data_IF_095866090701
#
_entry.id   IF_095866090701
#
_cell.length_a   1.000
_cell.length_b   1.000
_cell.length_c   1.000
_cell.angle_alpha   90.00
_cell.angle_beta   90.00
_cell.angle_gamma   90.00
#
_symmetry.space_group_name_H-M   'P 1'
#
loop_
_entity.id
_entity.type
_entity.pdbx_description
1 polymer ?
#
# COMPACT_ATOMS: atom_id res chain seq x y z
N UNK A 1 19.81 0.52 4.62
CA UNK A 1 19.81 -0.99 5.28
C UNK A 1 18.33 -0.99 4.39
N UNK A 2 18.52 -2.16 3.73
CA UNK A 2 17.25 -2.85 3.05
C UNK A 2 16.58 -4.01 2.86
N UNK A 3 15.38 -4.26 2.45
CA UNK A 3 14.51 -5.10 3.07
C UNK A 3 13.11 -5.44 2.00
N UNK A 4 12.95 -6.35 1.62
CA UNK A 4 12.42 -6.75 0.85
C UNK A 4 10.90 -7.26 0.88
N UNK A 5 10.74 -6.79 2.50
CA UNK A 5 8.69 -6.67 2.43
C UNK A 5 8.68 -5.48 3.34
N UNK A 6 7.75 -4.89 3.21
CA UNK A 6 6.90 -3.74 3.66
C UNK A 6 6.53 -3.75 5.15
N UNK A 7 6.29 -4.93 5.85
CA UNK A 7 6.08 -5.18 6.81
C UNK A 7 7.34 -5.50 7.69
N UNK A 8 8.13 -5.83 7.20
CA UNK A 8 9.53 -5.47 7.75
C UNK A 8 9.93 -4.17 8.14
N UNK A 9 10.21 -3.30 6.60
CA UNK A 9 10.44 -1.82 6.83
C UNK A 9 9.54 -1.29 8.21
N UNK A 10 8.12 -1.43 8.50
CA UNK A 10 7.20 -1.05 9.05
C UNK A 10 7.74 -1.01 10.33
N UNK A 11 7.90 -2.26 10.85
CA UNK A 11 8.56 -3.39 12.28
C UNK A 11 9.78 -2.63 12.65
N UNK A 12 10.66 -2.60 11.66
CA UNK A 12 12.10 -1.62 11.86
C UNK A 12 11.66 -0.37 12.33
N UNK A 13 10.74 0.47 11.57
CA UNK A 13 10.92 2.16 12.13
C UNK A 13 9.94 1.87 13.45
N UNK A 14 8.69 1.31 13.42
CA UNK A 14 8.29 0.94 14.70
C UNK A 14 8.82 0.82 16.01
N UNK A 15 10.45 -0.28 15.76
CA UNK A 15 11.41 -0.15 16.73
C UNK A 15 12.31 1.10 16.72
N UNK A 16 12.23 2.37 16.67
CA UNK A 16 12.82 3.29 16.57
C UNK A 16 13.94 3.18 15.70
N UNK A 17 14.25 2.54 14.85
CA UNK A 17 15.33 2.41 13.73
C UNK A 17 15.18 3.35 12.20
N UNK A 18 15.55 4.77 12.59
CA UNK A 18 15.28 5.43 11.11
C UNK A 18 13.48 5.43 10.70
N UNK A 19 13.98 5.98 9.83
CA UNK A 19 12.91 6.38 8.50
C UNK A 19 12.91 5.66 6.96
N UNK A 20 11.28 5.29 7.13
CA UNK A 20 10.97 5.03 5.64
C UNK A 20 9.99 5.66 4.84
N UNK A 21 10.28 5.14 3.76
CA UNK A 21 9.25 5.65 2.54
C UNK A 21 8.06 4.53 2.17
N UNK A 22 6.78 4.56 2.74
CA UNK A 22 5.70 3.50 2.84
C UNK A 22 4.90 3.90 2.05
N UNK A 23 3.78 3.01 1.12
CA UNK A 23 2.41 3.11 1.31
C UNK A 23 1.51 3.71 2.53
N UNK A 24 1.16 4.73 1.98
CA UNK A 24 0.17 5.15 3.94
C UNK A 24 -0.67 4.27 3.61
N UNK A 25 -1.57 3.47 2.77
CA UNK A 25 -2.69 2.17 2.81
C UNK A 25 -1.77 1.22 4.02
N UNK A 26 -0.33 1.10 4.29
CA UNK A 26 0.34 0.11 5.04
C UNK A 26 0.89 0.29 6.39
N UNK A 27 0.65 1.58 6.54
CA UNK A 27 1.05 1.90 7.88
C UNK A 27 -0.72 2.98 8.72
N UNK A 28 -1.44 3.05 7.96
CA UNK A 28 -3.03 3.97 8.22
C UNK A 28 -2.79 3.86 9.26
N UNK A 29 -2.97 2.51 10.28
CA UNK A 29 -3.27 2.02 11.83
C UNK A 29 -2.64 3.31 12.58
N UNK A 30 -1.05 2.73 12.47
CA UNK A 30 0.25 3.01 13.10
C UNK A 30 -0.36 4.80 13.47
N UNK A 31 -0.17 5.21 12.10
CA UNK A 31 -0.57 6.98 12.33
C UNK A 31 -1.54 7.12 12.75
N UNK A 32 -2.89 6.54 13.24
CA UNK A 32 -4.46 6.64 13.57
C UNK A 32 -3.80 6.41 15.02
N UNK A 33 -2.82 5.41 15.37
CA UNK A 33 -2.47 5.35 16.99
C UNK A 33 -1.18 6.04 17.69
N UNK A 34 -0.87 6.97 16.71
CA UNK A 34 0.11 7.86 17.01
C UNK A 34 1.29 7.08 17.25
N UNK A 35 1.48 5.29 16.79
CA UNK A 35 2.92 5.08 16.59
C UNK A 35 3.78 5.24 15.69
N UNK A 36 3.80 6.13 14.19
CA UNK A 36 4.44 6.40 13.56
C UNK A 36 3.59 7.98 12.92
N UNK A 37 4.79 8.14 12.78
CA UNK A 37 4.37 10.03 12.27
C UNK A 37 5.00 10.22 11.07
N UNK A 38 3.93 11.12 10.05
CA UNK A 38 3.93 11.31 8.82
C UNK A 38 5.15 11.99 8.31
N UNK A 39 6.51 12.29 7.98
CA UNK A 39 7.11 13.31 7.06
C UNK A 39 6.87 13.96 5.69
N UNK A 40 6.48 14.86 6.10
CA UNK A 40 6.28 15.87 4.44
C UNK A 40 7.23 15.38 3.62
N UNK A 41 6.90 14.88 2.21
CA UNK A 41 7.73 14.71 1.16
C UNK A 41 8.08 16.59 0.28
N UNK A 42 9.01 16.94 -0.17
CA UNK A 42 9.43 17.84 -1.28
C UNK A 42 8.29 17.49 -2.53
N UNK A 43 7.67 18.21 -3.58
CA UNK A 43 6.27 17.96 -4.64
C UNK A 43 7.25 18.29 -5.71
N UNK A 44 7.21 16.96 -6.65
CA UNK A 44 6.45 15.95 -6.68
C UNK A 44 6.34 15.13 -5.48
N UNK A 45 5.77 14.68 -4.81
CA UNK A 45 5.89 13.49 -4.46
C UNK A 45 5.50 12.38 -5.05
N UNK A 46 6.51 10.73 -4.34
CA UNK A 46 6.27 9.66 -5.70
C UNK A 46 4.71 9.21 -5.12
N UNK A 47 3.91 8.70 -6.36
CA UNK A 47 2.25 8.20 -6.21
C UNK A 47 2.61 6.52 -6.52
N UNK A 48 1.98 5.84 -6.17
CA UNK A 48 1.52 4.43 -6.28
C UNK A 48 0.56 3.85 -6.51
N UNK A 49 0.39 3.75 -7.82
CA UNK A 49 -0.85 3.61 -8.47
C UNK A 49 -1.35 1.73 -8.28
N UNK A 50 -1.83 1.32 -7.95
CA UNK A 50 -2.86 0.11 -7.90
C UNK A 50 -3.31 -0.24 -9.43
N UNK A 51 -3.51 -1.00 -9.87
CA UNK A 51 -3.85 -1.76 -11.16
C UNK A 51 -4.39 -3.43 -10.80
N UNK A 52 -5.90 -3.30 -11.66
CA UNK A 52 -6.04 -4.58 -11.91
C UNK A 52 -5.79 -5.15 -13.09
N UNK A 53 -5.36 -6.47 -13.20
CA UNK A 53 -4.44 -7.23 -14.33
C UNK A 53 -5.67 -8.66 -14.12
N UNK A 54 -6.19 -8.51 -15.94
CA UNK A 54 -6.92 -9.56 -16.08
C UNK A 54 -5.96 -9.87 -17.27
N UNK A 55 -5.74 -11.53 -17.47
CA UNK A 55 -5.38 -12.03 -18.81
C UNK A 55 -6.31 -11.89 -19.73
N UNK A 56 -5.72 -11.04 -20.96
CA UNK A 56 -6.06 -10.85 -22.45
C UNK A 56 -7.05 -12.15 -22.92
N UNK A 57 -8.11 -11.76 -23.45
CA UNK A 57 -9.04 -13.06 -23.87
C UNK A 57 -9.57 -14.05 -22.66
N UNK A 58 -9.48 -13.50 -21.23
CA UNK A 58 -10.10 -14.68 -20.36
C UNK A 58 -11.54 -13.91 -20.11
N UNK A 59 -12.36 -15.27 -20.34
CA UNK A 59 -14.06 -14.65 -19.68
C UNK A 59 -13.87 -15.06 -18.06
N UNK A 60 -14.13 -13.79 -17.12
CA UNK A 60 -13.72 -14.31 -15.72
C UNK A 60 -15.10 -15.00 -15.51
N UNK A 61 -15.19 -15.94 -14.11
CA UNK A 61 -16.43 -16.67 -14.17
C UNK A 61 -17.75 -14.91 -13.04
N UNK A 62 -18.81 -15.51 -13.24
CA UNK A 62 -19.89 -14.50 -12.78
C UNK A 62 -19.27 -13.66 -11.36
N UNK A 63 -18.84 -15.03 -10.59
CA UNK A 63 -17.55 -14.33 -8.96
C UNK A 63 -16.67 -13.42 -9.46
N UNK A 64 -15.88 -14.10 -10.26
CA UNK A 64 -15.02 -13.22 -10.66
C UNK A 64 -15.28 -11.57 -11.17
N UNK A 65 -15.98 -11.53 -12.20
CA UNK A 65 -16.43 -10.74 -12.90
C UNK A 65 -17.42 -9.72 -12.18
N UNK A 66 -18.39 -10.42 -10.85
CA UNK A 66 -18.76 -9.48 -9.63
C UNK A 66 -17.67 -8.80 -8.77
N UNK A 67 -16.90 -8.94 -7.98
CA UNK A 67 -15.61 -8.95 -7.91
C UNK A 67 -14.44 -7.52 -8.45
N UNK A 68 -14.47 -8.26 -9.47
CA UNK A 68 -13.74 -6.81 -10.44
C UNK A 68 -14.87 -5.35 -10.12
N UNK A 69 -15.78 -5.62 -10.61
CA UNK A 69 -16.94 -4.64 -10.75
C UNK A 69 -16.97 -3.64 -9.07
N UNK A 70 -16.52 -4.59 -8.53
CA UNK A 70 -16.87 -3.93 -6.99
C UNK A 70 -15.76 -3.34 -6.47
N UNK A 71 -14.30 -3.80 -6.72
CA UNK A 71 -13.05 -3.55 -6.82
C UNK A 71 -12.95 -1.68 -7.59
N UNK A 72 -13.26 -1.89 -8.32
CA UNK A 72 -13.47 -0.52 -9.01
C UNK A 72 -13.99 0.90 -8.91
N UNK A 73 -15.21 0.18 -7.71
CA UNK A 73 -15.88 1.15 -7.56
C UNK A 73 -15.73 1.88 -6.00
N UNK A 74 -15.10 0.85 -5.15
CA UNK A 74 -14.48 1.32 -3.97
C UNK A 74 -13.02 2.17 -3.91
#
# INVERSE_FOLDING_TARGET
MELDNTEAVKRVVLSGLGAALLPEMAIRDELRRGELVALSLARPAPRRTIYLLVRAGAEPSAAAGALLKFLVRA
#
